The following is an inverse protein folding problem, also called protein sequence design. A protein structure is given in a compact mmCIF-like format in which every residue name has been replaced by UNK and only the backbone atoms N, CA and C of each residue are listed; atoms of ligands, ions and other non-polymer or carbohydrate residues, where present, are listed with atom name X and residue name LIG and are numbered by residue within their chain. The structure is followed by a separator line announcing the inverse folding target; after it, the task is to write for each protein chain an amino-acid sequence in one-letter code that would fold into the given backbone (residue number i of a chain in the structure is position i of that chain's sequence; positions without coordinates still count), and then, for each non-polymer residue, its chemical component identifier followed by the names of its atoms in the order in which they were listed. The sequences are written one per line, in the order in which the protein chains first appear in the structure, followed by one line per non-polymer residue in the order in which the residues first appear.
data_IF_123888139764
#
_entry.id   IF_123888139764
#
_cell.length_a   1.000
_cell.length_b   1.000
_cell.length_c   1.000
_cell.angle_alpha   90.00
_cell.angle_beta   90.00
_cell.angle_gamma   90.00
#
_symmetry.space_group_name_H-M   'P 1'
#
loop_
_entity.id
_entity.type
_entity.pdbx_description
1 polymer ?
#
# COMPACT_ATOMS: atom_id res chain seq x y z
N UNK A 1 46.46 20.35 -20.79
CA UNK A 1 44.80 19.68 -20.29
C UNK A 1 43.79 20.70 -20.40
N UNK A 2 43.03 20.92 -21.22
CA UNK A 2 41.54 21.71 -21.08
C UNK A 2 40.42 20.93 -20.31
N UNK A 3 39.61 21.18 -20.02
CA UNK A 3 38.54 21.35 -19.50
C UNK A 3 38.25 22.71 -18.81
N UNK A 4 37.99 23.99 -18.86
CA UNK A 4 36.56 24.30 -19.94
C UNK A 4 35.35 24.57 -18.62
N UNK A 5 34.79 25.19 -18.02
CA UNK A 5 33.85 25.75 -17.56
C UNK A 5 33.70 26.65 -16.50
N UNK A 6 33.86 27.98 -17.22
CA UNK A 6 33.06 29.53 -16.44
C UNK A 6 32.55 30.27 -17.37
N UNK A 7 31.22 30.22 -17.59
CA UNK A 7 30.85 31.57 -18.20
C UNK A 7 29.76 31.96 -17.17
N UNK A 8 29.96 33.43 -17.22
CA UNK A 8 28.80 34.26 -16.09
C UNK A 8 28.23 34.68 -17.37
N UNK A 9 27.19 35.27 -16.57
CA UNK A 9 26.57 36.78 -16.92
C UNK A 9 25.60 36.92 -18.17
N UNK A 10 24.18 37.15 -17.75
CA UNK A 10 23.32 38.24 -17.44
C UNK A 10 23.02 39.04 -19.08
N UNK A 11 22.01 38.67 -19.48
CA UNK A 11 21.11 40.23 -19.81
C UNK A 11 19.42 39.47 -19.99
N UNK A 12 18.85 40.42 -19.66
CA UNK A 12 17.17 41.28 -20.10
C UNK A 12 18.00 42.43 -20.36
N UNK A 13 16.49 43.23 -21.07
CA UNK A 13 14.96 42.83 -21.54
C UNK A 13 15.03 43.79 -22.70
N UNK A 14 13.98 43.23 -23.36
CA UNK A 14 13.00 44.84 -23.93
C UNK A 14 12.00 44.40 -24.75
N UNK A 15 10.81 45.07 -24.81
CA UNK A 15 9.33 45.09 -25.41
C UNK A 15 9.49 45.31 -27.31
N UNK A 16 8.83 44.43 -27.55
CA UNK A 16 7.79 45.11 -29.37
C UNK A 16 6.87 44.81 -29.48
N UNK A 17 5.97 46.00 -29.31
CA UNK A 17 4.73 45.93 -29.72
C UNK A 17 4.02 45.30 -31.28
N UNK A 18 2.84 44.67 -31.25
CA UNK A 18 2.10 45.09 -33.00
C UNK A 18 0.84 44.39 -32.54
N UNK A 19 -0.39 45.24 -32.99
CA UNK A 19 -1.59 45.33 -32.81
C UNK A 19 -2.11 44.62 -34.28
N UNK A 20 -2.80 43.53 -34.00
CA UNK A 20 -4.04 42.79 -35.70
C UNK A 20 -5.28 42.50 -35.18
N UNK A 21 -5.73 43.69 -35.40
CA UNK A 21 -7.25 43.32 -35.06
C UNK A 21 -8.50 42.61 -36.63
N UNK A 22 -9.00 41.99 -36.01
CA UNK A 22 -9.82 41.24 -36.92
C UNK A 22 -11.17 40.60 -36.65
N UNK A 23 -12.62 40.14 -36.97
CA UNK A 23 -13.43 40.65 -36.27
C UNK A 23 -14.51 39.93 -35.80
N UNK A 24 -15.58 40.38 -34.96
CA UNK A 24 -16.56 39.49 -34.39
C UNK A 24 -17.44 38.52 -35.39
N UNK A 25 -17.83 37.44 -35.14
CA UNK A 25 -18.58 36.49 -35.67
C UNK A 25 -19.20 35.57 -33.89
N UNK A 26 -20.68 36.06 -34.36
CA UNK A 26 -21.49 35.13 -33.27
C UNK A 26 -21.50 33.83 -34.39
N UNK A 27 -21.48 33.38 -33.53
CA UNK A 27 -21.37 31.37 -33.77
C UNK A 27 -21.77 31.07 -32.35
N UNK A 28 -23.22 30.99 -31.54
CA UNK A 28 -24.03 30.44 -30.83
C UNK A 28 -23.41 29.19 -30.84
N UNK A 29 -22.88 28.19 -30.18
CA UNK A 29 -22.52 26.98 -30.14
C UNK A 29 -23.28 26.53 -29.09
N UNK A 30 -24.17 25.07 -29.04
CA UNK A 30 -24.42 24.90 -28.01
C UNK A 30 -23.94 24.10 -26.91
N UNK A 31 -24.54 24.16 -25.59
CA UNK A 31 -23.72 24.12 -24.25
C UNK A 31 -23.02 22.88 -24.77
N UNK A 32 -22.20 22.45 -23.75
CA UNK A 32 -21.87 20.30 -23.76
C UNK A 32 -22.92 20.36 -22.56
N UNK A 33 -23.93 19.27 -23.05
CA UNK A 33 -24.58 18.38 -22.47
C UNK A 33 -24.06 17.76 -21.48
N UNK A 34 -23.71 18.54 -19.74
CA UNK A 34 -22.93 17.84 -18.95
C UNK A 34 -23.20 16.73 -18.59
N UNK A 35 -23.97 15.44 -18.71
CA UNK A 35 -23.93 14.55 -18.28
C UNK A 35 -22.81 14.19 -17.78
N UNK A 36 -22.69 14.09 -16.31
CA UNK A 36 -21.78 13.38 -15.38
C UNK A 36 -21.71 11.99 -15.99
N UNK A 37 -20.49 11.61 -16.47
CA UNK A 37 -19.75 10.02 -16.73
C UNK A 37 -19.78 9.86 -15.36
N UNK A 38 -20.41 9.20 -14.87
CA UNK A 38 -20.34 8.68 -13.69
C UNK A 38 -19.98 7.19 -13.69
N UNK A 39 -18.67 7.40 -14.58
CA UNK A 39 -17.65 6.23 -14.47
C UNK A 39 -17.35 6.07 -12.94
N UNK A 40 -18.65 4.61 -12.66
CA UNK A 40 -18.31 4.29 -11.30
C UNK A 40 -16.81 3.69 -11.62
N UNK A 41 -15.85 3.99 -11.10
CA UNK A 41 -14.68 3.44 -10.93
C UNK A 41 -14.74 2.41 -10.37
N UNK A 42 -15.15 1.09 -10.56
CA UNK A 42 -14.82 0.09 -10.04
C UNK A 42 -13.90 -0.03 -9.47
N UNK A 43 -13.20 0.68 -8.27
CA UNK A 43 -12.31 0.74 -7.65
C UNK A 43 -12.23 -1.17 -7.04
N UNK A 44 -11.51 -1.72 -8.12
CA UNK A 44 -11.13 -3.02 -7.40
C UNK A 44 -9.67 -2.89 -6.37
N UNK A 45 -10.23 -2.44 -5.68
CA UNK A 45 -9.99 -2.20 -4.12
C UNK A 45 -8.95 -3.62 -3.75
N UNK A 46 -7.84 -3.95 -4.42
CA UNK A 46 -7.25 -5.49 -4.11
C UNK A 46 -7.07 -5.43 -2.49
N UNK A 47 -7.87 -6.68 -2.22
CA UNK A 47 -7.77 -6.75 -0.82
C UNK A 47 -6.59 -6.92 -0.43
N UNK A 48 -5.97 -6.43 0.95
CA UNK A 48 -4.73 -7.05 1.08
C UNK A 48 -4.84 -7.74 2.60
N UNK A 49 -3.66 -8.61 2.73
CA UNK A 49 -4.13 -9.43 4.01
C UNK A 49 -2.32 -9.55 4.20
N UNK A 50 -2.30 -9.47 5.91
CA UNK A 50 -0.52 -9.26 6.60
C UNK A 50 -0.77 -10.96 6.62
N UNK A 51 0.70 -11.34 6.36
CA UNK A 51 0.95 -12.59 6.79
C UNK A 51 2.53 -12.65 8.03
N UNK A 52 2.15 -12.99 9.75
CA UNK A 52 2.82 -12.76 10.20
C UNK A 52 4.00 -13.75 11.01
N UNK A 53 5.04 -14.15 10.51
CA UNK A 53 5.36 -15.31 11.08
C UNK A 53 6.66 -15.24 11.24
N UNK A 54 7.25 -16.02 11.80
CA UNK A 54 8.78 -16.03 11.93
C UNK A 54 9.75 -17.11 11.38
N UNK A 55 10.69 -16.84 10.76
CA UNK A 55 11.37 -18.28 9.35
C UNK A 55 12.54 -18.39 10.24
N UNK A 56 12.41 -18.74 11.72
CA UNK A 56 13.56 -19.59 12.13
C UNK A 56 13.23 -20.88 11.92
N UNK A 57 11.73 -21.23 11.39
CA UNK A 57 11.39 -22.38 11.01
C UNK A 57 11.15 -22.55 9.26
N UNK A 58 12.30 -22.75 9.06
CA UNK A 58 12.76 -22.71 7.74
C UNK A 58 12.16 -23.38 6.18
N UNK A 59 11.50 -24.30 6.30
CA UNK A 59 10.82 -25.07 5.54
C UNK A 59 9.19 -25.40 5.63
N UNK A 60 8.86 -25.78 6.47
CA UNK A 60 6.93 -25.45 6.87
C UNK A 60 6.82 -24.31 6.62
N UNK A 61 7.38 -23.17 7.05
CA UNK A 61 6.64 -22.01 7.21
C UNK A 61 6.53 -21.37 5.77
N UNK A 62 7.62 -21.93 5.00
CA UNK A 62 7.67 -21.31 3.80
C UNK A 62 6.92 -22.02 2.49
N UNK A 63 6.27 -23.71 3.04
CA UNK A 63 5.68 -23.99 2.33
C UNK A 63 4.03 -23.47 2.68
N UNK A 64 3.87 -23.28 3.86
CA UNK A 64 2.50 -22.80 4.40
C UNK A 64 2.52 -21.57 3.38
N UNK A 65 3.37 -20.80 3.85
CA UNK A 65 3.12 -19.01 3.22
C UNK A 65 3.41 -19.31 1.32
N UNK A 66 3.64 -20.44 0.71
CA UNK A 66 3.48 -20.64 -0.59
C UNK A 66 1.84 -21.20 -1.01
N UNK A 67 1.07 -21.86 0.23
CA UNK A 67 -0.63 -22.53 -0.34
C UNK A 67 -0.93 -21.07 0.10
N UNK A 68 -0.53 -20.26 0.55
CA UNK A 68 -1.13 -18.90 1.26
C UNK A 68 -1.42 -18.43 -0.01
N UNK A 69 0.19 -18.34 -0.18
CA UNK A 69 0.39 -17.28 -1.51
C UNK A 69 -1.04 -17.78 -2.88
N UNK A 70 -0.81 -19.09 -3.45
CA UNK A 70 -1.51 -19.62 -4.42
C UNK A 70 -3.13 -19.39 -4.20
N UNK A 71 -4.10 -19.84 -3.22
CA UNK A 71 -5.05 -19.26 -2.70
C UNK A 71 -5.27 -17.70 -2.96
N UNK A 72 -4.17 -17.14 -2.21
CA UNK A 72 -4.50 -15.79 -2.35
C UNK A 72 -4.78 -14.81 -3.98
N UNK A 73 -3.80 -15.52 -5.04
CA UNK A 73 -3.98 -15.18 -6.02
C UNK A 73 -5.26 -15.50 -6.77
N UNK A 74 -5.71 -16.68 -6.46
CA UNK A 74 -7.09 -17.16 -6.92
C UNK A 74 -8.32 -16.59 -6.22
N UNK A 75 -7.66 -15.51 -5.57
CA UNK A 75 -9.33 -14.23 -5.40
C UNK A 75 -8.97 -13.27 -5.39
N UNK A 76 -7.66 -12.62 -6.60
CA UNK A 76 -6.92 -11.02 -6.10
C UNK A 76 -6.81 -10.85 -4.70
N UNK A 77 -6.14 -11.26 -4.12
CA UNK A 77 -5.47 -10.98 -2.69
C UNK A 77 -4.33 -10.60 -2.64
N UNK A 78 -4.05 -9.28 -2.66
CA UNK A 78 -2.24 -8.92 -1.97
C UNK A 78 -1.88 -9.44 -0.31
N UNK A 79 -0.85 -10.11 -0.52
CA UNK A 79 -0.63 -11.24 0.74
C UNK A 79 1.11 -10.11 1.12
N UNK A 80 0.85 -9.35 2.32
CA UNK A 80 2.14 -8.73 2.80
C UNK A 80 3.07 -9.10 3.56
N UNK A 81 3.73 -9.76 3.31
CA UNK A 81 4.62 -10.50 4.32
C UNK A 81 5.18 -9.85 5.73
N UNK A 82 5.21 -10.08 6.77
CA UNK A 82 6.23 -9.08 8.15
C UNK A 82 7.20 -10.61 8.91
N UNK A 83 7.82 -10.05 9.40
CA UNK A 83 8.44 -10.95 9.96
C UNK A 83 8.74 -10.87 11.19
N UNK A 84 8.79 -12.03 12.16
CA UNK A 84 8.90 -11.66 13.63
C UNK A 84 10.15 -12.31 13.88
N UNK A 85 10.88 -11.45 14.92
CA UNK A 85 12.29 -11.13 15.30
C UNK A 85 12.29 -10.88 16.74
N UNK A 86 11.90 -12.11 17.46
CA UNK A 86 12.50 -11.73 19.14
C UNK A 86 11.42 -11.06 19.72
N UNK A 87 11.26 -10.75 20.69
CA UNK A 87 10.06 -10.25 21.43
C UNK A 87 9.91 -8.47 21.29
N UNK A 88 10.77 -8.09 21.53
CA UNK A 88 11.04 -6.22 21.75
C UNK A 88 10.76 -5.81 20.60
N UNK A 89 11.13 -6.66 18.93
CA UNK A 89 10.65 -6.26 17.73
C UNK A 89 9.33 -6.68 17.19
N UNK A 90 8.45 -7.51 17.68
CA UNK A 90 7.57 -8.67 17.76
C UNK A 90 6.21 -7.08 18.06
N UNK A 91 6.34 -6.42 19.07
CA UNK A 91 5.50 -5.00 18.72
C UNK A 91 5.82 -4.15 17.59
N UNK A 92 6.98 -4.00 17.04
CA UNK A 92 7.36 -2.94 16.57
C UNK A 92 6.66 -3.50 14.77
N UNK A 93 6.65 -4.57 14.40
CA UNK A 93 6.77 -5.50 13.40
C UNK A 93 4.71 -5.10 13.74
N UNK A 94 4.42 -5.48 14.58
CA UNK A 94 2.68 -5.45 14.36
C UNK A 94 2.08 -4.12 14.47
N UNK A 95 2.49 -3.28 14.83
CA UNK A 95 2.28 -1.61 14.85
C UNK A 95 2.67 -1.45 13.21
N UNK A 96 3.92 -2.02 12.56
CA UNK A 96 3.78 -1.58 11.14
C UNK A 96 2.86 -2.58 10.00
N UNK A 97 2.64 -3.60 10.79
CA UNK A 97 1.89 -4.85 10.38
C UNK A 97 0.09 -3.60 10.10
N UNK A 98 -0.23 -3.51 11.57
CA UNK A 98 -1.38 -2.70 11.38
C UNK A 98 -1.52 -1.12 11.40
N UNK A 99 -0.10 -0.93 10.41
CA UNK A 99 -0.05 0.76 10.10
C UNK A 99 -0.67 0.61 8.44
N UNK A 100 -0.40 -0.67 7.97
CA UNK A 100 -1.06 -1.09 6.67
C UNK A 100 -2.91 -0.97 6.33
N UNK A 101 -3.09 -0.69 5.25
CA UNK A 101 -4.54 -0.83 5.28
C UNK A 101 -4.83 -2.33 5.02
N UNK A 102 -4.57 -3.02 5.90
CA UNK A 102 -4.67 -4.62 5.99
C UNK A 102 -6.68 -4.89 6.18
N UNK A 103 -7.29 -5.92 4.96
CA UNK A 103 -8.69 -6.50 5.26
C UNK A 103 -8.57 -7.64 6.56
N UNK A 104 -7.25 -8.71 6.62
CA UNK A 104 -7.24 -9.20 7.63
C UNK A 104 -5.37 -9.69 8.13
N UNK A 105 -5.37 -10.78 8.95
CA UNK A 105 -4.04 -10.74 9.56
C UNK A 105 -3.96 -12.44 10.04
N UNK A 106 -2.96 -12.93 8.95
CA UNK A 106 -2.56 -14.44 9.63
C UNK A 106 -1.34 -14.11 10.46
N UNK A 107 -1.31 -15.19 11.17
CA UNK A 107 -0.38 -15.05 12.27
C UNK A 107 0.22 -16.71 12.46
N UNK A 108 1.10 -16.70 11.92
CA UNK A 108 2.00 -17.93 12.77
C UNK A 108 3.05 -17.96 13.89
N UNK A 109 2.81 -18.47 14.56
CA UNK A 109 3.83 -18.15 15.91
C UNK A 109 3.97 -19.19 16.75
N UNK A 110 4.42 -20.66 16.51
CA UNK A 110 4.10 -21.81 16.87
C UNK A 110 5.27 -21.26 18.50
N UNK A 111 5.89 -20.61 18.65
CA UNK A 111 6.69 -20.46 19.89
C UNK A 111 5.88 -19.60 20.74
N UNK A 112 5.13 -19.06 20.68
CA UNK A 112 4.36 -17.80 21.32
C UNK A 112 4.92 -16.76 21.37
N UNK A 113 5.75 -16.43 20.99
CA UNK A 113 6.38 -15.12 21.00
C UNK A 113 5.91 -13.77 21.09
N UNK A 114 4.46 -13.84 20.60
CA UNK A 114 3.73 -12.63 20.89
C UNK A 114 2.60 -13.23 21.97
N UNK A 115 2.67 -12.35 22.99
CA UNK A 115 1.26 -12.19 23.89
C UNK A 115 -0.13 -12.41 23.40
N UNK A 116 -0.94 -13.48 23.37
CA UNK A 116 -2.18 -13.35 22.61
C UNK A 116 -3.30 -12.55 23.48
N UNK A 117 -2.99 -11.65 24.35
CA UNK A 117 -3.66 -10.92 25.11
C UNK A 117 -3.28 -9.59 24.64
N UNK A 118 -1.98 -9.40 24.29
CA UNK A 118 -1.43 -7.92 23.51
C UNK A 118 -1.89 -8.16 21.99
N UNK A 119 -1.98 -9.05 21.42
CA UNK A 119 -2.57 -9.11 19.94
C UNK A 119 -4.18 -9.29 20.25
N UNK A 120 -4.97 -9.44 21.19
CA UNK A 120 -6.00 -9.43 21.08
C UNK A 120 -6.96 -8.35 20.89
N UNK A 121 -6.11 -7.20 22.01
CA UNK A 121 -6.64 -5.91 22.52
C UNK A 121 -5.89 -5.31 21.27
N UNK A 122 -5.09 -5.33 20.25
CA UNK A 122 -4.11 -4.37 19.54
C UNK A 122 -5.54 -4.42 18.44
N UNK A 123 -5.70 -5.66 17.94
CA UNK A 123 -6.70 -6.20 16.80
C UNK A 123 -7.59 -6.06 16.38
N UNK A 124 -8.41 -6.01 18.15
CA UNK A 124 -10.12 -6.19 18.74
C UNK A 124 -9.87 -4.37 18.44
N UNK A 125 -9.62 -3.65 18.80
CA UNK A 125 -9.44 -2.20 19.08
C UNK A 125 -9.99 -1.37 17.78
N UNK A 126 -9.17 -2.37 16.17
CA UNK A 126 -9.35 -2.34 15.09
C UNK A 126 -10.05 -2.34 13.92
N UNK A 127 -11.03 -3.44 14.90
CA UNK A 127 -11.68 -4.50 14.28
C UNK A 127 -10.76 -5.58 12.70
N UNK A 128 -9.98 -5.59 13.41
CA UNK A 128 -9.18 -6.30 12.07
C UNK A 128 -9.30 -7.89 12.21
N UNK A 129 -9.78 -8.73 11.72
CA UNK A 129 -10.01 -10.01 11.73
C UNK A 129 -8.77 -10.62 11.58
N UNK A 130 -8.32 -11.59 12.60
CA UNK A 130 -6.87 -12.34 12.39
C UNK A 130 -7.44 -14.30 12.67
N UNK A 131 -6.39 -15.00 11.91
CA UNK A 131 -6.47 -16.27 12.28
C UNK A 131 -5.04 -16.42 12.94
N UNK A 132 -4.72 -17.44 13.81
CA UNK A 132 -3.59 -17.48 14.28
C UNK A 132 -3.68 -19.49 14.13
N UNK A 133 -2.40 -19.65 13.69
CA UNK A 133 -2.14 -21.15 13.68
C UNK A 133 -0.88 -21.18 13.92
N UNK A 134 -0.86 -22.88 14.07
CA UNK A 134 0.07 -23.55 14.74
C UNK A 134 -0.01 -22.87 16.12
N UNK A 135 -1.04 -22.72 16.91
CA UNK A 135 -1.25 -22.48 18.30
C UNK A 135 -1.18 -23.66 18.93
N UNK A 136 0.10 -24.03 20.08
CA UNK A 136 0.32 -24.84 20.66
C UNK A 136 -0.50 -24.58 22.34
N UNK A 137 -1.68 -25.04 22.28
CA UNK A 137 -2.13 -25.12 23.93
C UNK A 137 -3.46 -24.27 24.07
N UNK A 138 -4.51 -23.84 23.76
CA UNK A 138 -5.87 -24.02 25.04
C UNK A 138 -6.25 -25.05 24.78
N UNK A 139 -5.88 -26.22 26.54
CA UNK A 139 -6.79 -26.95 26.79
C UNK A 139 -7.75 -25.84 27.67
#
# INVERSE_FOLDING_TARGET
MANVNDISASATPLEEKSSVDFPVTNAAEPEPDTAPLTAVSERCEKRCIGFLADFTYSEYTARLFAGILEEAEAHDIIVQRFRLSGSRANDETLRRCLANDLTGLIIHDPDFRIPTDHLSESLTSRALPYLLLDVRGVV
#
